data_IF_232312471534
#
_entry.id   IF_232312471534
#
_cell.length_a   1.000
_cell.length_b   1.000
_cell.length_c   1.000
_cell.angle_alpha   90.00
_cell.angle_beta   90.00
_cell.angle_gamma   90.00
#
_symmetry.space_group_name_H-M   'P 1'
#
loop_
_entity.id
_entity.type
_entity.pdbx_description
1 polymer ?
#
# COMPACT_ATOMS: atom_id res chain seq x y z
N UNK A 1 -32.09 43.42 -33.90
CA UNK A 1 -31.75 43.39 -32.46
C UNK A 1 -30.74 42.44 -32.22
N UNK A 2 -30.07 42.88 -31.10
CA UNK A 2 -28.81 42.10 -31.14
C UNK A 2 -28.86 40.75 -29.48
N UNK A 3 -29.72 39.61 -29.79
CA UNK A 3 -29.40 38.59 -29.03
C UNK A 3 -28.10 38.50 -27.74
N UNK A 4 -28.34 38.88 -26.70
CA UNK A 4 -26.39 38.37 -25.86
C UNK A 4 -27.06 37.43 -25.60
N UNK A 5 -25.81 36.31 -25.43
CA UNK A 5 -25.63 35.16 -25.12
C UNK A 5 -25.38 35.19 -23.06
N UNK A 6 -26.44 35.09 -22.80
CA UNK A 6 -26.81 35.06 -21.56
C UNK A 6 -26.05 33.58 -20.98
N UNK A 7 -24.74 33.22 -21.46
CA UNK A 7 -24.00 31.74 -20.54
C UNK A 7 -23.98 32.00 -19.22
N UNK A 8 -24.80 31.61 -18.35
CA UNK A 8 -24.44 31.99 -16.91
C UNK A 8 -22.82 31.36 -16.07
N UNK A 9 -21.89 32.61 -16.23
CA UNK A 9 -21.01 31.89 -15.57
C UNK A 9 -20.75 31.41 -14.37
N UNK A 10 -21.68 30.24 -13.95
CA UNK A 10 -21.77 29.28 -12.79
C UNK A 10 -19.82 28.69 -12.65
N UNK A 11 -19.27 29.49 -13.44
CA UNK A 11 -17.63 29.28 -13.02
C UNK A 11 -17.84 28.35 -11.46
N UNK A 12 -17.64 26.92 -11.70
CA UNK A 12 -17.20 26.10 -10.84
C UNK A 12 -16.75 26.35 -9.60
N UNK A 13 -17.15 26.70 -8.80
CA UNK A 13 -16.20 27.16 -7.18
C UNK A 13 -15.72 25.55 -7.28
N UNK A 14 -14.69 25.45 -7.19
CA UNK A 14 -14.15 24.08 -6.60
C UNK A 14 -13.45 24.75 -5.39
N UNK A 15 -14.53 24.80 -4.34
CA UNK A 15 -14.57 24.83 -2.84
C UNK A 15 -14.11 23.49 -2.64
N UNK A 16 -12.83 23.28 -2.73
CA UNK A 16 -12.34 21.86 -2.20
C UNK A 16 -12.76 21.42 -1.14
N UNK A 17 -13.63 21.10 -1.00
CA UNK A 17 -14.27 20.73 0.72
C UNK A 17 -13.39 20.16 1.81
N UNK A 18 -12.93 21.24 2.66
CA UNK A 18 -12.33 20.88 3.72
C UNK A 18 -12.26 19.24 4.23
N UNK A 19 -13.30 18.93 4.00
CA UNK A 19 -13.38 17.32 4.69
C UNK A 19 -13.10 16.36 3.82
N UNK A 20 -13.44 16.64 2.56
CA UNK A 20 -13.04 15.98 1.31
C UNK A 20 -11.41 16.44 1.73
N UNK A 21 -10.70 16.87 1.76
CA UNK A 21 -9.00 17.12 1.62
C UNK A 21 -8.87 16.08 3.63
N UNK A 22 -9.62 16.40 4.39
CA UNK A 22 -9.06 15.45 5.52
C UNK A 22 -9.32 13.53 5.06
N UNK A 23 -10.30 13.65 5.14
CA UNK A 23 -10.87 12.10 4.44
C UNK A 23 -9.75 11.71 3.47
N UNK A 24 -9.41 12.49 2.29
CA UNK A 24 -8.34 11.96 1.80
C UNK A 24 -6.85 11.84 2.33
N UNK A 25 -6.63 12.69 3.19
CA UNK A 25 -5.65 12.61 4.36
C UNK A 25 -5.62 11.44 5.19
N UNK A 26 -6.77 10.63 5.92
CA UNK A 26 -6.55 9.70 6.34
C UNK A 26 -6.56 8.23 5.77
N UNK A 27 -7.40 8.76 4.71
CA UNK A 27 -6.99 7.37 3.73
C UNK A 27 -5.73 7.04 3.31
N UNK A 28 -5.26 7.95 3.22
CA UNK A 28 -3.36 8.23 2.49
C UNK A 28 -2.73 7.84 3.84
N UNK A 29 -2.92 8.14 4.78
CA UNK A 29 -2.30 7.80 6.35
C UNK A 29 -2.66 6.62 6.36
N UNK A 30 -3.56 5.94 6.11
CA UNK A 30 -3.68 4.19 6.14
C UNK A 30 -3.48 3.22 5.57
N UNK A 31 -3.56 3.85 4.11
CA UNK A 31 -2.92 3.63 3.46
C UNK A 31 -1.28 3.07 3.69
N UNK A 32 -0.44 4.27 3.95
CA UNK A 32 1.02 4.15 3.90
C UNK A 32 1.39 3.35 5.13
N UNK A 33 0.44 3.10 6.58
CA UNK A 33 0.54 2.61 7.47
C UNK A 33 0.05 0.85 7.15
N UNK A 34 -0.61 0.64 6.61
CA UNK A 34 -1.23 -0.19 5.81
C UNK A 34 0.18 -1.29 5.02
N UNK A 35 0.80 -0.47 4.78
CA UNK A 35 2.33 -1.35 4.05
C UNK A 35 3.00 -1.18 5.22
N UNK A 36 3.47 -0.32 5.87
CA UNK A 36 4.59 -0.50 6.80
C UNK A 36 3.93 -1.54 7.77
N UNK A 37 3.17 -1.67 8.43
CA UNK A 37 3.01 -3.24 9.26
C UNK A 37 2.83 -4.25 8.19
N UNK A 38 2.46 -4.65 7.12
CA UNK A 38 3.03 -5.49 6.11
C UNK A 38 4.48 -5.42 5.42
N UNK A 39 5.26 -4.32 6.05
CA UNK A 39 6.50 -4.39 5.24
C UNK A 39 7.03 -5.12 7.04
N UNK A 40 7.18 -5.42 8.39
CA UNK A 40 6.97 -5.53 9.59
C UNK A 40 6.76 -6.85 9.49
N UNK A 41 5.34 -7.32 9.33
CA UNK A 41 5.01 -8.97 9.39
C UNK A 41 6.11 -9.26 8.24
N UNK A 42 6.59 -8.77 7.15
CA UNK A 42 7.11 -9.52 6.03
C UNK A 42 8.50 -9.52 6.58
N UNK A 43 9.47 -9.04 7.22
CA UNK A 43 10.26 -9.03 8.20
C UNK A 43 10.26 -10.03 9.16
N UNK A 44 9.43 -10.21 9.84
CA UNK A 44 9.16 -11.42 10.99
C UNK A 44 9.00 -12.30 10.38
N UNK A 45 8.29 -12.74 9.06
CA UNK A 45 8.38 -13.82 8.70
C UNK A 45 9.54 -14.77 7.90
N UNK A 46 10.48 -13.22 7.38
CA UNK A 46 12.11 -13.54 7.19
C UNK A 46 13.01 -13.97 7.79
N UNK A 47 12.64 -13.89 9.08
CA UNK A 47 13.50 -14.05 10.68
C UNK A 47 12.88 -15.20 10.85
N UNK A 48 11.51 -15.91 10.96
CA UNK A 48 11.14 -17.23 11.73
C UNK A 48 10.84 -18.12 10.59
N UNK A 49 10.44 -17.59 9.15
CA UNK A 49 9.87 -18.54 8.30
C UNK A 49 10.99 -19.05 7.08
N UNK A 50 11.35 -17.95 6.29
CA UNK A 50 12.13 -18.24 5.01
C UNK A 50 12.67 -16.89 4.81
N UNK A 51 13.98 -16.45 4.30
CA UNK A 51 14.53 -15.87 3.79
C UNK A 51 13.47 -15.24 2.76
N UNK A 52 13.56 -14.05 2.43
CA UNK A 52 12.98 -13.24 1.29
C UNK A 52 14.06 -13.47 0.20
N UNK A 53 15.38 -13.68 0.66
CA UNK A 53 16.75 -13.31 -0.34
C UNK A 53 17.16 -14.47 -0.32
N UNK A 54 17.34 -15.54 -1.24
CA UNK A 54 18.41 -16.50 -1.27
C UNK A 54 19.55 -16.12 -1.35
N UNK A 55 21.01 -17.45 -0.79
CA UNK A 55 22.13 -16.88 -0.65
C UNK A 55 23.14 -16.16 -1.74
N UNK A 56 22.51 -16.38 -2.97
CA UNK A 56 23.35 -15.25 -4.08
C UNK A 56 22.73 -14.45 -3.99
N UNK A 57 21.77 -13.76 -3.23
CA UNK A 57 21.32 -12.24 -3.50
C UNK A 57 20.17 -12.31 -4.40
N UNK A 58 19.75 -13.55 -5.46
CA UNK A 58 18.65 -13.55 -5.50
C UNK A 58 17.26 -13.34 -5.02
N UNK A 59 16.15 -12.69 -5.77
CA UNK A 59 14.87 -12.55 -4.18
C UNK A 59 14.12 -13.89 -4.54
N UNK A 60 13.55 -14.38 -3.62
CA UNK A 60 12.82 -15.52 -3.39
C UNK A 60 11.28 -15.15 -3.42
N UNK A 61 11.18 -15.45 -4.92
CA UNK A 61 9.47 -14.87 -5.45
C UNK A 61 8.45 -15.57 -4.20
N UNK A 62 8.52 -17.19 -4.24
CA UNK A 62 7.99 -18.09 -3.24
C UNK A 62 7.63 -17.21 -1.89
N UNK A 63 8.97 -17.21 -1.37
CA UNK A 63 8.90 -16.99 0.34
C UNK A 63 8.18 -15.29 -0.01
N UNK A 64 8.65 -14.30 -0.63
CA UNK A 64 7.88 -12.96 -0.91
C UNK A 64 6.48 -13.13 -0.87
N UNK A 65 6.01 -14.18 -1.81
CA UNK A 65 4.65 -14.66 -1.89
C UNK A 65 3.63 -15.20 -0.50
N UNK A 66 4.33 -15.83 -0.28
CA UNK A 66 3.68 -16.49 0.91
C UNK A 66 3.75 -15.34 2.44
N UNK A 67 4.76 -14.75 2.38
CA UNK A 67 4.81 -13.90 3.34
C UNK A 67 3.85 -12.24 3.84
N UNK A 68 3.41 -12.18 1.73
CA UNK A 68 2.44 -11.24 1.74
C UNK A 68 0.82 -12.18 1.73
N UNK A 69 0.97 -13.20 1.43
CA UNK A 69 -0.67 -13.90 1.57
C UNK A 69 -0.88 -14.19 3.20
N UNK A 70 -0.02 -14.62 4.31
CA UNK A 70 -0.21 -14.38 5.65
C UNK A 70 -0.43 -12.74 6.41
N UNK A 71 0.44 -11.95 5.57
CA UNK A 71 0.31 -10.34 6.11
C UNK A 71 -1.83 -10.03 5.77
N UNK A 72 -1.82 -10.32 3.99
CA UNK A 72 -3.04 -10.24 3.40
C UNK A 72 -4.03 -10.86 4.65
N UNK A 73 -3.81 -11.98 4.41
CA UNK A 73 -4.99 -12.82 5.82
C UNK A 73 -5.11 -12.02 6.85
N UNK A 74 -4.11 -11.85 8.28
CA UNK A 74 -4.02 -11.01 9.23
C UNK A 74 -4.90 -9.50 8.85
N UNK A 75 -4.29 -9.09 7.59
CA UNK A 75 -5.55 -7.54 7.70
C UNK A 75 -6.75 -7.61 7.35
N UNK A 76 -7.08 -8.40 6.58
CA UNK A 76 -8.53 -9.34 6.05
C UNK A 76 -9.17 -9.68 7.25
N UNK A 77 -8.84 -10.24 8.11
CA UNK A 77 -9.27 -10.68 9.50
C UNK A 77 -9.65 -9.51 10.35
N UNK A 78 -8.71 -8.34 10.19
CA UNK A 78 -9.12 -7.72 11.38
C UNK A 78 -9.85 -5.87 10.66
N UNK A 79 -9.69 -6.00 9.45
CA UNK A 79 -10.37 -5.00 8.45
C UNK A 79 -11.14 -4.68 7.96
N UNK A 80 -11.89 -6.26 7.46
CA UNK A 80 -12.85 -6.91 6.53
C UNK A 80 -12.14 -6.32 5.17
N UNK A 81 -11.63 -5.43 4.42
CA UNK A 81 -11.33 -5.32 3.30
C UNK A 81 -11.25 -6.20 2.85
N UNK A 82 -11.64 -5.79 0.92
CA UNK A 82 -11.70 -6.74 0.42
C UNK A 82 -9.81 -7.34 -0.27
N UNK A 83 -9.99 -8.78 -0.45
CA UNK A 83 -8.73 -9.03 -0.45
C UNK A 83 -7.69 -8.66 -1.55
N UNK A 84 -8.84 -8.25 -2.47
CA UNK A 84 -7.03 -7.53 -3.47
C UNK A 84 -6.95 -6.37 -2.93
N UNK A 85 -7.86 -5.78 -1.80
CA UNK A 85 -6.95 -4.79 -1.81
C UNK A 85 -5.67 -5.01 -0.37
N UNK A 86 -6.17 -6.22 0.64
CA UNK A 86 -5.30 -6.38 1.32
C UNK A 86 -4.00 -6.87 1.04
N UNK A 87 -3.78 -7.64 -0.08
CA UNK A 87 -2.88 -8.24 -1.03
C UNK A 87 -2.17 -7.44 -1.25
N UNK A 88 -2.48 -6.41 -2.33
CA UNK A 88 -2.12 -5.00 -3.11
C UNK A 88 -1.37 -4.39 -1.74
N UNK A 89 -1.69 -4.06 -0.11
CA UNK A 89 -0.55 -3.44 0.75
C UNK A 89 0.68 -4.60 1.03
N UNK A 90 -0.11 -5.82 1.14
CA UNK A 90 1.09 -6.92 1.82
C UNK A 90 2.06 -6.99 0.59
N UNK A 91 1.62 -7.12 -0.90
CA UNK A 91 2.82 -7.61 -1.19
C UNK A 91 3.68 -6.06 -1.69
N UNK A 92 3.41 -4.72 -1.68
CA UNK A 92 4.25 -3.86 -1.40
C UNK A 92 4.96 -4.09 0.02
N UNK A 93 4.53 -4.18 1.14
CA UNK A 93 5.27 -4.58 2.00
C UNK A 93 6.40 -5.48 2.20
N UNK A 94 6.19 -6.82 1.44
CA UNK A 94 6.94 -7.78 1.35
C UNK A 94 7.92 -7.68 0.17
N UNK A 95 7.56 -6.89 -0.56
CA UNK A 95 8.55 -6.24 -1.54
C UNK A 95 9.69 -5.41 -0.96
N UNK A 96 8.95 -4.33 -0.15
CA UNK A 96 9.89 -3.25 0.72
C UNK A 96 10.74 -4.31 1.15
N UNK A 97 10.63 -4.79 2.33
CA UNK A 97 11.17 -5.92 3.51
C UNK A 97 12.03 -6.54 2.43
N UNK A 98 11.61 -7.78 1.49
CA UNK A 98 12.82 -8.20 0.54
C UNK A 98 13.86 -7.15 0.31
N UNK A 99 13.76 -6.16 -0.94
CA UNK A 99 14.77 -5.07 -0.81
C UNK A 99 16.08 -4.71 -0.11
N UNK A 100 15.13 -4.20 1.10
CA UNK A 100 15.81 -3.90 2.35
C UNK A 100 16.43 -4.68 3.07
N UNK A 101 16.32 -6.28 2.96
CA UNK A 101 17.30 -7.59 3.49
C UNK A 101 18.03 -7.80 2.23
N UNK A 102 18.08 -7.38 0.86
CA UNK A 102 18.95 -7.83 -0.26
C UNK A 102 20.05 -6.78 -0.11
N UNK A 103 19.92 -5.26 0.15
CA UNK A 103 20.37 -4.28 0.30
C UNK A 103 21.65 -4.34 1.27
N UNK A 104 20.81 -4.71 3.02
CA UNK A 104 21.60 -5.16 3.92
C UNK A 104 23.02 -6.31 3.68
N UNK A 105 22.56 -7.34 2.96
CA UNK A 105 23.52 -8.37 2.52
C UNK A 105 24.83 -8.03 2.09
N UNK A 106 24.40 -6.41 0.82
CA UNK A 106 25.87 -6.17 0.35
C UNK A 106 26.50 -5.50 1.04
N UNK A 107 26.49 -5.26 1.79
CA UNK A 107 27.39 -4.63 2.99
C UNK A 107 28.18 -5.66 3.73
#
# INVERSE_FOLDING_TARGET
MRYANLIPASHIARSADPRLTADARRAFIATKAAVIASTESAKRFAATVAPLVNRDGTFDRSAIMRAAIRSAQARLEVTGDAWGVCMSYALKGAWAAAKSSRAYRAH
#
